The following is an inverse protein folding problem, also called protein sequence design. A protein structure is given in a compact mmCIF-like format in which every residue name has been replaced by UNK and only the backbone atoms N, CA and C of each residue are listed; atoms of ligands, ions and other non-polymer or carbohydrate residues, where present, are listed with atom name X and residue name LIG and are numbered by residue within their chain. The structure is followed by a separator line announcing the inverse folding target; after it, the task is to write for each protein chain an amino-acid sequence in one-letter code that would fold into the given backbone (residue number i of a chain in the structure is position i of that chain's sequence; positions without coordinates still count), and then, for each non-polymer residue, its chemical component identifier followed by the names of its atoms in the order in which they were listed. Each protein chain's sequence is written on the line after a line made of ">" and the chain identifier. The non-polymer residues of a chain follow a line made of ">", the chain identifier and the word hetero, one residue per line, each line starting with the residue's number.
data_IF_292792585065
#
_entry.id   IF_292792585065
#
_cell.length_a   1.000
_cell.length_b   1.000
_cell.length_c   1.000
_cell.angle_alpha   90.00
_cell.angle_beta   90.00
_cell.angle_gamma   90.00
#
_symmetry.space_group_name_H-M   'P 1'
#
loop_
_entity.id
_entity.type
_entity.pdbx_description
1 polymer ?
#
# COMPACT_ATOMS: atom_id res chain seq x y z
N UNK A 1 -0.61 -20.74 23.76
CA UNK A 1 -0.18 -20.60 22.10
C UNK A 1 -0.49 -19.19 21.65
N UNK A 2 0.00 -18.23 21.38
CA UNK A 2 -0.63 -17.15 20.92
C UNK A 2 -0.32 -17.62 19.31
N UNK A 3 -1.67 -17.54 18.71
CA UNK A 3 -1.23 -17.72 16.75
C UNK A 3 -1.05 -16.63 16.09
N UNK A 4 0.14 -16.77 15.80
CA UNK A 4 0.91 -15.91 14.82
C UNK A 4 -0.10 -15.84 13.60
N UNK A 5 -0.72 -14.90 13.17
CA UNK A 5 -1.35 -14.64 11.80
C UNK A 5 -0.55 -13.96 11.21
N UNK A 6 0.02 -14.53 10.20
CA UNK A 6 0.64 -13.48 8.98
C UNK A 6 -0.82 -12.90 7.86
N UNK A 7 -0.58 -11.98 8.48
CA UNK A 7 -1.78 -11.21 7.17
C UNK A 7 -1.53 -10.86 5.57
N UNK A 8 -2.25 -10.58 4.62
CA UNK A 8 -1.60 -10.57 3.12
C UNK A 8 -1.04 -9.33 3.22
N UNK A 9 0.30 -8.87 2.18
CA UNK A 9 0.87 -8.00 2.50
C UNK A 9 2.14 -8.07 3.51
N UNK A 10 2.27 -8.98 4.33
CA UNK A 10 3.32 -9.11 5.38
C UNK A 10 4.71 -9.05 5.04
N UNK A 11 5.19 -9.93 3.94
CA UNK A 11 6.38 -10.09 3.08
C UNK A 11 6.75 -8.71 2.61
N UNK A 12 5.70 -8.33 1.77
CA UNK A 12 5.64 -6.94 1.28
C UNK A 12 6.71 -5.84 2.43
N UNK A 13 5.98 -5.85 3.08
CA UNK A 13 5.42 -4.66 4.12
C UNK A 13 7.02 -4.93 5.37
N UNK A 14 8.10 -6.46 5.24
CA UNK A 14 8.89 -6.92 5.98
C UNK A 14 9.73 -6.27 4.89
N UNK A 15 9.81 -7.02 3.88
CA UNK A 15 11.21 -6.59 2.41
C UNK A 15 11.05 -5.20 2.60
N UNK A 16 10.36 -3.96 2.62
CA UNK A 16 10.31 -2.69 2.93
C UNK A 16 11.07 -2.53 3.99
N UNK A 17 10.61 -2.93 5.47
CA UNK A 17 11.20 -2.44 6.42
C UNK A 17 12.61 -3.05 6.85
N UNK A 18 12.97 -3.84 6.05
CA UNK A 18 14.81 -4.49 6.20
C UNK A 18 14.89 -3.32 5.20
N UNK A 19 15.05 -3.43 3.98
CA UNK A 19 15.65 -2.78 2.76
C UNK A 19 15.90 -1.28 2.77
N UNK A 20 15.11 -0.64 3.25
CA UNK A 20 14.63 0.93 3.70
C UNK A 20 14.74 0.97 5.73
N UNK A 21 15.16 0.44 6.46
CA UNK A 21 15.71 0.26 7.09
C UNK A 21 16.71 1.86 8.24
N UNK A 22 17.87 1.93 7.09
CA UNK A 22 18.46 3.39 7.00
C UNK A 22 17.93 4.39 6.96
N UNK A 23 16.76 4.99 5.64
CA UNK A 23 15.97 5.52 5.32
C UNK A 23 15.23 5.54 6.48
N UNK A 24 14.49 4.54 6.82
CA UNK A 24 13.25 4.71 8.50
C UNK A 24 13.73 5.35 9.41
N UNK A 25 14.85 5.30 9.99
CA UNK A 25 15.51 6.07 10.73
C UNK A 25 16.33 7.46 10.66
N UNK A 26 16.54 7.62 9.21
CA UNK A 26 17.14 9.49 9.18
C UNK A 26 15.82 10.14 7.79
N UNK A 27 15.08 9.45 7.60
CA UNK A 27 14.39 9.59 6.34
C UNK A 27 12.53 10.06 6.17
N UNK A 28 12.21 9.06 6.73
CA UNK A 28 10.65 8.28 6.80
C UNK A 28 10.15 8.43 8.30
N UNK A 29 9.58 9.59 8.35
CA UNK A 29 8.80 10.04 9.54
C UNK A 29 7.24 9.44 9.52
N UNK A 30 7.03 9.95 8.66
CA UNK A 30 5.34 9.87 8.60
C UNK A 30 4.88 8.60 7.71
N UNK A 31 4.13 7.70 8.34
CA UNK A 31 3.31 6.91 7.36
C UNK A 31 1.88 6.53 7.59
N UNK A 32 0.69 5.64 6.69
CA UNK A 32 -0.01 5.88 6.37
C UNK A 32 -0.32 4.35 5.98
N UNK A 33 -1.15 4.03 6.46
CA UNK A 33 -1.94 2.41 6.90
C UNK A 33 -3.35 2.67 6.19
N UNK A 34 -3.23 2.27 5.06
CA UNK A 34 -4.72 2.16 4.58
C UNK A 34 -5.47 0.95 4.37
N UNK A 35 -6.37 0.85 4.59
CA UNK A 35 -7.44 -0.26 5.00
C UNK A 35 -6.52 -1.30 6.12
N UNK A 36 -6.16 -0.20 7.01
CA UNK A 36 -5.71 -0.94 8.28
C UNK A 36 -6.13 -2.10 9.18
N UNK A 37 -7.19 -2.47 8.98
CA UNK A 37 -8.23 -3.37 9.69
C UNK A 37 -7.80 -3.13 11.01
N UNK A 38 -7.11 -4.54 11.62
CA UNK A 38 -6.70 -4.56 13.11
C UNK A 38 -5.94 -3.93 13.12
N UNK A 39 -5.25 -3.34 12.40
CA UNK A 39 -3.89 -2.59 12.77
C UNK A 39 -3.00 -3.43 12.84
N UNK A 40 -2.72 -4.48 12.99
CA UNK A 40 -1.51 -5.50 12.49
C UNK A 40 -0.45 -4.70 11.97
N UNK A 41 -0.36 -4.59 11.01
CA UNK A 41 0.44 -4.08 9.84
C UNK A 41 0.98 -2.18 10.51
N UNK A 42 0.39 -1.82 11.08
CA UNK A 42 0.80 -0.60 12.01
C UNK A 42 1.04 -0.52 13.03
N UNK A 43 1.16 -1.76 14.16
CA UNK A 43 1.85 -1.57 14.96
C UNK A 43 3.34 -2.36 14.35
N UNK A 44 3.67 -3.50 13.42
CA UNK A 44 5.03 -3.75 12.78
C UNK A 44 5.38 -2.37 12.24
N UNK A 45 4.84 -1.27 11.71
CA UNK A 45 5.24 -0.09 10.89
C UNK A 45 5.88 0.62 12.47
N UNK A 46 5.07 0.99 13.27
CA UNK A 46 5.58 1.44 14.31
C UNK A 46 6.56 0.89 15.20
N UNK A 47 6.69 -0.50 15.70
CA UNK A 47 7.19 -0.88 15.85
C UNK A 47 9.36 -0.65 15.52
N UNK A 48 9.19 -0.49 14.23
CA UNK A 48 10.54 0.24 13.62
C UNK A 48 10.34 1.69 13.24
N UNK A 49 9.86 2.31 14.03
CA UNK A 49 9.88 4.11 14.39
C UNK A 49 9.01 4.63 13.30
N UNK A 50 8.62 4.40 12.22
CA UNK A 50 7.02 4.81 11.76
C UNK A 50 6.28 5.82 12.42
N UNK A 51 6.10 6.77 12.12
CA UNK A 51 4.54 6.91 12.72
C UNK A 51 3.31 6.87 12.19
N UNK A 52 2.58 6.22 12.31
CA UNK A 52 1.94 5.74 11.41
C UNK A 52 0.33 6.30 12.10
N UNK A 53 -0.84 6.90 10.74
CA UNK A 53 -1.79 7.00 10.61
C UNK A 53 -3.01 5.93 10.46
N UNK A 54 -3.99 5.62 10.57
CA UNK A 54 -4.75 4.28 10.22
C UNK A 54 -5.46 5.14 9.28
N UNK A 55 -5.91 4.33 7.91
CA UNK A 55 -7.52 4.64 7.96
C UNK A 55 -7.76 3.56 7.26
N UNK A 56 -9.55 3.27 7.86
CA UNK A 56 -10.67 1.69 7.43
C UNK A 56 -11.62 2.61 7.57
N UNK A 57 -12.45 2.27 6.32
CA UNK A 57 -13.91 2.92 6.31
C UNK A 57 -14.87 1.75 6.89
N UNK A 58 -14.41 0.63 7.54
CA UNK A 58 -15.15 -0.30 8.43
C UNK A 58 -14.90 -0.10 9.86
N UNK A 59 -13.17 0.17 10.06
CA UNK A 59 -12.81 -0.35 11.14
C UNK A 59 -12.98 0.80 12.71
N UNK A 60 -14.09 0.36 12.92
CA UNK A 60 -14.14 1.49 14.41
C UNK A 60 -13.41 2.09 15.00
N UNK A 61 -12.07 1.21 14.96
CA UNK A 61 -10.83 1.82 16.01
C UNK A 61 -9.92 2.15 15.44
N UNK A 62 -9.59 2.46 13.71
CA UNK A 62 -9.04 2.81 13.17
C UNK A 62 -9.05 4.64 13.46
N UNK A 63 -7.95 4.96 13.78
CA UNK A 63 -7.89 6.57 13.89
C UNK A 63 -8.81 7.64 13.27
N UNK A 64 -8.46 7.28 11.57
CA UNK A 64 -9.47 7.55 10.66
C UNK A 64 -10.38 6.55 10.42
N UNK A 65 -11.42 6.88 10.86
CA UNK A 65 -12.90 6.07 10.31
C UNK A 65 -13.16 6.58 9.31
N UNK A 66 -12.68 6.31 7.80
CA UNK A 66 -13.60 7.33 6.77
C UNK A 66 -12.82 6.59 5.64
N UNK A 67 -13.65 6.67 4.44
CA UNK A 67 -13.53 6.44 2.82
C UNK A 67 -12.35 7.25 2.97
N UNK A 68 -11.00 6.01 2.13
CA UNK A 68 -9.66 6.75 1.56
C UNK A 68 -9.78 7.63 0.86
N UNK A 69 -10.96 7.40 -0.47
CA UNK A 69 -11.50 8.36 -1.31
C UNK A 69 -12.09 9.71 -1.15
N UNK A 70 -12.56 9.79 -0.39
CA UNK A 70 -13.11 10.31 -0.03
C UNK A 70 -12.64 11.79 1.34
N UNK A 71 -11.43 10.98 2.16
CA UNK A 71 -11.23 11.73 2.95
C UNK A 71 -9.95 12.93 2.56
N UNK A 72 -10.13 14.26 3.17
CA UNK A 72 -9.41 15.28 2.98
C UNK A 72 -8.07 15.17 3.83
N UNK A 73 -6.53 14.80 3.60
CA UNK A 73 -5.67 14.73 3.69
C UNK A 73 -5.10 16.39 4.25
N UNK A 74 -4.65 16.80 5.76
CA UNK A 74 -3.48 17.68 5.75
C UNK A 74 -2.54 17.54 5.79
N UNK A 75 -2.15 16.63 5.74
CA UNK A 75 -0.63 16.39 5.54
C UNK A 75 -0.44 15.49 4.34
N UNK A 76 1.00 15.46 4.20
CA UNK A 76 1.56 13.86 3.49
C UNK A 76 1.90 13.17 3.94
N UNK A 77 2.14 11.71 3.33
CA UNK A 77 3.44 10.63 4.48
C UNK A 77 4.61 10.47 3.46
N UNK A 78 5.24 9.85 4.12
CA UNK A 78 7.02 9.48 3.58
C UNK A 78 6.87 8.10 2.84
N UNK A 79 5.71 7.55 3.97
CA UNK A 79 5.22 5.97 3.23
C UNK A 79 3.55 5.64 3.16
N UNK A 80 3.45 5.20 2.48
CA UNK A 80 2.00 4.34 2.37
C UNK A 80 1.90 2.92 2.20
N UNK A 81 1.39 2.26 3.17
CA UNK A 81 0.98 0.68 2.40
C UNK A 81 -0.37 0.27 2.77
N UNK A 82 -0.68 -0.24 1.69
CA UNK A 82 -1.87 -0.55 1.23
C UNK A 82 -1.82 -2.16 0.73
N UNK A 83 -2.98 -2.90 1.53
CA UNK A 83 -2.48 -4.45 1.18
C UNK A 83 -4.26 -4.88 1.07
N UNK A 84 -4.11 -5.40 0.08
CA UNK A 84 -5.63 -5.90 -0.25
C UNK A 84 -6.91 -4.71 0.07
N UNK A 85 -6.70 -3.84 -0.98
CA UNK A 85 -7.92 -3.22 -0.78
C UNK A 85 -7.66 -1.99 -2.21
N UNK A 86 -7.02 -2.67 -3.63
CA UNK A 86 -6.92 -2.34 -4.74
C UNK A 86 -7.95 -3.13 -5.52
N UNK A 87 -8.34 -3.79 -4.98
CA UNK A 87 -9.51 -4.96 -6.01
C UNK A 87 -10.66 -4.58 -5.15
N UNK A 88 -11.08 -3.78 -4.32
CA UNK A 88 -12.61 -3.29 -3.96
C UNK A 88 -12.81 -1.67 -4.48
N UNK A 89 -11.62 -1.41 -5.08
CA UNK A 89 -11.72 0.26 -5.61
C UNK A 89 -12.76 0.19 -6.88
N UNK A 90 -13.31 0.90 -6.94
CA UNK A 90 -14.47 0.95 -8.51
C UNK A 90 -13.93 2.20 -9.54
N UNK A 91 -12.76 2.86 -9.21
CA UNK A 91 -12.29 3.54 -9.85
C UNK A 91 -10.16 3.26 -9.51
N UNK A 92 -10.14 2.64 -10.27
CA UNK A 92 -8.15 2.25 -9.50
C UNK A 92 -7.62 3.24 -10.27
N UNK A 93 -7.63 3.97 -10.77
CA UNK A 93 -6.80 5.35 -11.42
C UNK A 93 -6.93 6.42 -9.90
N UNK A 94 -8.28 6.88 -10.30
CA UNK A 94 -8.84 7.60 -9.14
C UNK A 94 -8.15 7.65 -7.80
N UNK A 95 -8.32 6.46 -7.52
CA UNK A 95 -7.22 5.82 -6.09
C UNK A 95 -6.00 5.84 -6.10
N UNK A 96 -4.99 5.58 -7.28
CA UNK A 96 -3.91 5.44 -6.95
C UNK A 96 -3.08 6.72 -7.18
N UNK A 97 -4.03 7.55 -8.21
CA UNK A 97 -3.71 9.28 -8.28
C UNK A 97 -4.13 9.61 -6.62
N UNK A 98 -4.55 9.76 -6.21
CA UNK A 98 -4.93 9.80 -4.39
C UNK A 98 -3.60 9.65 -3.60
N UNK A 99 -3.36 8.19 -3.76
CA UNK A 99 -2.03 7.87 -3.45
C UNK A 99 -0.79 8.20 -3.50
N UNK A 100 -0.75 8.81 -5.34
CA UNK A 100 0.61 9.85 -5.07
C UNK A 100 0.47 11.26 -4.33
N UNK A 101 -0.88 11.36 -4.71
CA UNK A 101 -0.74 13.13 -4.53
C UNK A 101 -0.50 13.17 -2.42
N UNK A 102 -0.72 12.12 -2.38
CA UNK A 102 -1.11 12.34 -0.67
C UNK A 102 0.49 11.69 0.07
N UNK A 103 1.20 11.25 -0.83
CA UNK A 103 3.32 11.01 -0.61
C UNK A 103 4.01 12.07 -0.59
N UNK A 104 4.94 12.29 -0.23
CA UNK A 104 5.83 13.21 -0.33
C UNK A 104 6.61 13.70 -1.47
N UNK A 105 7.21 13.94 -1.93
CA UNK A 105 7.97 14.20 -3.27
C UNK A 105 8.40 12.91 -3.59
N UNK A 106 9.32 12.32 -2.69
CA UNK A 106 10.59 11.13 -2.29
C UNK A 106 9.42 9.65 -1.35
N UNK A 107 8.38 9.81 -1.52
CA UNK A 107 7.18 9.07 -0.54
C UNK A 107 7.37 7.51 -1.31
N UNK A 108 7.28 6.66 -0.71
CA UNK A 108 7.27 5.02 -0.90
C UNK A 108 5.72 4.61 -0.99
N UNK A 109 5.35 3.64 -1.82
CA UNK A 109 4.16 2.87 -1.87
C UNK A 109 4.68 1.45 -1.76
N UNK A 110 4.20 0.84 -0.67
CA UNK A 110 3.83 -0.97 -0.25
C UNK A 110 2.76 -0.96 -0.29
N UNK A 111 2.66 -1.94 -1.86
CA UNK A 111 1.12 -1.94 -2.69
C UNK A 111 0.93 -3.21 -2.18
N UNK A 112 0.14 -4.27 -2.19
CA UNK A 112 -0.57 -5.63 -2.16
C UNK A 112 -1.92 -5.76 -2.70
N UNK A 113 -2.01 -7.17 -3.89
CA UNK A 113 -3.50 -7.38 -3.74
C UNK A 113 -3.34 -8.68 -4.62
N UNK A 114 -4.67 -9.12 -4.47
CA UNK A 114 -4.84 -10.56 -4.83
C UNK A 114 -4.01 -11.26 -5.80
N UNK A 115 -3.33 -12.09 -5.69
CA UNK A 115 -3.12 -12.90 -7.47
C UNK A 115 -3.83 -14.25 -7.34
N UNK A 116 -4.81 -14.03 -8.41
CA UNK A 116 -5.65 -14.74 -8.66
C UNK A 116 -5.76 -14.49 -10.34
N UNK A 117 -6.43 -15.49 -11.15
CA UNK A 117 -7.33 -15.68 -12.85
C UNK A 117 -8.21 -13.99 -12.47
N UNK A 118 -8.00 -13.44 -13.19
CA UNK A 118 -9.23 -12.42 -13.73
C UNK A 118 -10.60 -13.29 -13.67
N UNK A 119 -10.87 -14.04 -13.93
CA UNK A 119 -12.22 -14.86 -14.00
C UNK A 119 -12.44 -15.58 -12.87
N UNK A 120 -11.76 -15.43 -12.31
CA UNK A 120 -12.07 -16.22 -10.66
C UNK A 120 -12.99 -15.31 -9.94
N UNK A 121 -14.05 -15.31 -9.96
CA UNK A 121 -15.10 -14.55 -8.68
C UNK A 121 -14.94 -14.93 -7.23
N UNK A 122 -14.77 -13.72 -6.76
CA UNK A 122 -14.38 -13.16 -5.38
C UNK A 122 -14.99 -12.46 -4.88
N UNK A 123 -15.98 -12.44 -3.87
CA UNK A 123 -17.29 -11.62 -3.27
C UNK A 123 -16.47 -9.93 -2.98
N UNK A 124 -16.88 -9.37 -3.54
CA UNK A 124 -16.06 -7.93 -3.33
C UNK A 124 -14.91 -7.40 -4.17
N UNK A 125 -14.35 -8.37 -4.67
CA UNK A 125 -13.38 -8.43 -5.97
C UNK A 125 -13.77 -7.58 -7.13
N UNK A 126 -13.89 -6.30 -7.46
CA UNK A 126 -14.09 -5.90 -8.45
C UNK A 126 -13.05 -5.31 -9.50
N UNK A 127 -11.91 -5.93 -9.51
CA UNK A 127 -10.94 -5.53 -10.07
C UNK A 127 -10.16 -6.58 -10.71
N UNK A 128 -9.20 -6.70 -11.14
CA UNK A 128 -8.06 -7.88 -10.91
C UNK A 128 -6.85 -6.92 -11.23
N UNK A 129 -6.28 -7.76 -10.32
CA UNK A 129 -4.58 -7.27 -9.65
C UNK A 129 -3.58 -8.00 -10.36
N UNK A 130 -3.59 -8.76 -11.37
CA UNK A 130 -2.58 -9.29 -12.43
C UNK A 130 -1.60 -8.66 -12.60
N UNK A 131 -0.15 -9.37 -12.18
CA UNK A 131 1.01 -8.70 -12.58
C UNK A 131 0.84 -7.05 -13.08
N UNK A 132 0.80 -7.73 -14.97
CA UNK A 132 1.24 -6.64 -15.95
C UNK A 132 -0.10 -5.47 -16.22
N UNK A 133 -1.31 -5.80 -15.74
CA UNK A 133 -2.58 -4.18 -15.66
C UNK A 133 -1.98 -4.08 -14.01
N UNK A 134 -1.96 -4.42 -13.04
CA UNK A 134 -1.49 -4.01 -11.33
C UNK A 134 -0.06 -2.74 -11.92
N UNK A 135 0.72 -3.58 -12.90
CA UNK A 135 1.94 -2.54 -12.94
C UNK A 135 1.85 -1.24 -13.55
N UNK A 136 0.93 -1.38 -15.25
CA UNK A 136 0.48 -0.82 -16.04
C UNK A 136 -0.22 0.36 -15.28
N UNK A 137 -0.92 0.05 -13.96
CA UNK A 137 -2.03 1.47 -12.96
C UNK A 137 -0.89 2.10 -12.49
N UNK A 138 0.05 0.98 -11.71
CA UNK A 138 1.10 2.28 -11.16
C UNK A 138 2.06 3.35 -12.12
N UNK A 139 2.37 2.82 -13.05
CA UNK A 139 3.10 3.63 -14.25
C UNK A 139 2.14 4.94 -14.71
N UNK A 140 0.90 4.63 -15.01
CA UNK A 140 0.00 5.76 -15.17
C UNK A 140 -0.23 6.37 -14.14
N UNK A 141 -0.69 6.35 -12.86
CA UNK A 141 -0.45 7.12 -11.65
C UNK A 141 1.41 7.94 -11.67
N UNK A 142 2.06 7.58 -12.45
CA UNK A 142 3.40 8.40 -11.80
C UNK A 142 4.19 7.65 -11.38
N UNK A 143 4.05 6.10 -10.88
CA UNK A 143 4.88 6.10 -10.04
C UNK A 143 6.95 5.03 -10.84
N UNK A 144 7.78 5.44 -9.85
CA UNK A 144 8.91 4.92 -10.30
C UNK A 144 8.61 3.49 -10.61
N UNK A 145 8.21 2.76 -11.60
CA UNK A 145 8.17 1.42 -11.61
C UNK A 145 9.74 0.44 -12.07
N UNK A 146 10.37 1.70 -12.75
CA UNK A 146 11.94 0.95 -13.52
C UNK A 146 13.07 0.57 -12.20
N UNK A 147 12.86 1.25 -11.05
CA UNK A 147 13.33 0.56 -10.02
C UNK A 147 12.31 -0.05 -9.15
N UNK A 148 11.02 -0.43 -9.22
CA UNK A 148 10.61 -1.17 -8.36
C UNK A 148 11.24 -2.37 -8.17
N UNK A 149 10.89 -3.26 -6.06
CA UNK A 149 11.00 -4.18 -5.97
C UNK A 149 9.57 -4.93 -6.16
N UNK A 150 9.34 -6.04 -6.90
CA UNK A 150 8.20 -6.65 -7.13
C UNK A 150 8.23 -8.27 -6.45
N UNK A 151 7.38 -8.46 -5.54
CA UNK A 151 7.33 -9.43 -4.84
C UNK A 151 5.75 -10.14 -5.72
N UNK A 152 6.40 -11.44 -5.89
CA UNK A 152 5.23 -12.16 -6.69
C UNK A 152 4.52 -13.59 -5.96
N UNK A 153 3.84 -13.60 -4.78
CA UNK A 153 3.70 -14.97 -4.40
C UNK A 153 2.89 -15.73 -4.92
N UNK A 154 3.38 -17.25 -4.94
CA UNK A 154 2.90 -17.90 -5.87
C UNK A 154 0.96 -18.50 -5.17
N UNK A 155 0.19 -18.12 -6.27
CA UNK A 155 -1.12 -18.31 -6.18
C UNK A 155 -1.95 -17.07 -4.90
N UNK A 156 -1.21 -16.19 -4.01
CA UNK A 156 -1.21 -15.58 -3.20
C UNK A 156 -1.56 -13.86 -3.57
N UNK A 157 -0.68 -13.31 -3.44
CA UNK A 157 -0.69 -12.00 -4.19
C UNK A 157 0.76 -11.23 -4.84
N UNK A 158 0.05 -10.24 -5.46
CA UNK A 158 1.37 -9.28 -6.21
C UNK A 158 1.75 -8.25 -5.23
N UNK A 159 3.05 -8.07 -4.55
CA UNK A 159 3.53 -6.82 -4.60
C UNK A 159 4.33 -5.71 -4.67
N UNK A 160 4.31 -4.21 -5.06
CA UNK A 160 4.94 -3.42 -5.30
C UNK A 160 5.81 -2.75 -3.69
N UNK A 161 6.75 -2.35 -4.17
CA UNK A 161 7.41 -1.60 -3.31
C UNK A 161 7.64 0.02 -4.47
N UNK A 162 7.26 1.10 -4.54
CA UNK A 162 7.39 1.58 -5.83
C UNK A 162 8.03 3.16 -5.16
N UNK A 163 8.24 3.75 -5.89
CA UNK A 163 8.89 5.26 -5.23
C UNK A 163 8.07 6.47 -6.34
N UNK A 164 7.99 7.83 -5.55
CA UNK A 164 7.49 8.66 -6.21
C UNK A 164 8.98 9.20 -6.58
N UNK A 165 8.99 9.51 -7.62
CA UNK A 165 10.18 10.32 -8.24
C UNK A 165 9.56 11.61 -9.28
N UNK A 166 10.10 12.85 -8.72
CA UNK A 166 10.24 14.52 -9.54
C UNK A 166 10.32 13.91 -10.88
N UNK A 167 11.56 13.12 -11.48
CA UNK A 167 12.44 12.66 -12.52
C UNK A 167 11.65 12.09 -13.39
N UNK A 168 10.97 10.82 -12.62
CA UNK A 168 9.93 10.20 -13.71
C UNK A 168 9.01 11.00 -14.50
N UNK A 169 8.32 11.29 -15.53
CA UNK A 169 7.80 11.10 -16.39
C UNK A 169 7.38 9.89 -18.12
N UNK A 170 6.22 9.90 -17.68
CA UNK A 170 5.39 8.82 -18.72
C UNK A 170 6.30 9.62 -20.17
#
# INVERSE_FOLDING_TARGET
>A
NKKIVIEWGFFALVEFLVSESKNIQNKYKNALDIGSSHGNHTKIMRHFGLKVDQIDKYEKHAEINNDFNSYNFKKKYDVIFCSHVIEHQRNIGFFLDKIFDTLTDFGVLVISGPKHPAERFVEGHIQSTIMPIFLQNLIFAGFDCKNAKILSMAGIENSFIVKKSKTFNL
#
